data_IF_576307760666
#
_entry.id   IF_576307760666
#
_cell.length_a   1.000
_cell.length_b   1.000
_cell.length_c   1.000
_cell.angle_alpha   90.00
_cell.angle_beta   90.00
_cell.angle_gamma   90.00
#
_symmetry.space_group_name_H-M   'P 1'
#
loop_
_entity.id
_entity.type
_entity.pdbx_description
1 polymer ?
#
# COMPACT_ATOMS: atom_id res chain seq x y z
N UNK A 1 -35.97 8.94 40.19
CA UNK A 1 -34.70 9.13 40.74
C UNK A 1 -33.17 8.43 40.07
N UNK A 2 -32.14 8.82 39.38
CA UNK A 2 -31.52 8.42 38.67
C UNK A 2 -30.16 8.29 39.32
N UNK A 3 -30.13 7.66 39.55
CA UNK A 3 -28.82 7.52 41.05
C UNK A 3 -27.43 7.26 39.73
N UNK A 4 -26.56 8.96 40.33
CA UNK A 4 -25.20 8.82 39.47
C UNK A 4 -24.50 8.02 40.40
N UNK A 5 -23.93 7.07 39.45
CA UNK A 5 -22.44 5.88 39.79
C UNK A 5 -21.80 7.10 39.72
N UNK A 6 -20.81 7.50 40.84
CA UNK A 6 -19.24 8.08 40.81
C UNK A 6 -18.76 6.79 40.96
N UNK A 7 -17.59 6.95 39.54
CA UNK A 7 -16.45 5.94 39.75
C UNK A 7 -15.44 6.48 40.97
N UNK A 8 -14.92 5.91 41.82
CA UNK A 8 -13.85 5.96 42.55
C UNK A 8 -12.39 5.61 41.76
N UNK A 9 -11.46 6.83 41.18
CA UNK A 9 -10.27 5.94 40.35
C UNK A 9 -9.61 5.41 41.45
N UNK A 10 -8.98 4.23 41.49
CA UNK A 10 -7.68 4.08 42.38
C UNK A 10 -6.66 4.37 41.28
N UNK A 11 -5.81 5.40 41.46
CA UNK A 11 -4.13 5.60 41.45
C UNK A 11 -3.49 4.39 41.64
N UNK A 12 -3.13 3.40 41.07
CA UNK A 12 -1.81 2.02 41.64
C UNK A 12 -0.78 3.05 41.23
N UNK A 13 0.16 3.31 42.16
CA UNK A 13 1.13 3.44 41.77
C UNK A 13 1.88 2.40 40.76
N UNK A 14 2.23 2.69 40.10
CA UNK A 14 2.96 1.33 39.28
C UNK A 14 4.75 1.77 38.96
N UNK A 15 5.18 0.77 40.35
CA UNK A 15 6.83 0.90 40.39
C UNK A 15 6.78 0.16 38.78
N UNK A 16 8.07 0.79 38.52
CA UNK A 16 9.12 0.27 37.03
C UNK A 16 8.91 -1.21 36.13
N UNK A 17 8.42 -1.69 35.65
CA UNK A 17 8.93 -2.40 34.47
C UNK A 17 8.24 -3.19 33.37
N UNK A 18 7.32 -2.86 32.50
CA UNK A 18 7.12 -3.32 32.04
C UNK A 18 7.11 -3.22 30.45
N UNK A 19 8.37 -3.02 29.69
CA UNK A 19 7.96 -2.58 28.34
C UNK A 19 7.40 -3.48 27.39
N UNK A 20 6.32 -3.43 26.93
CA UNK A 20 5.38 -4.34 26.16
C UNK A 20 5.73 -4.45 25.03
N UNK A 21 7.37 -5.29 25.13
CA UNK A 21 8.04 -5.44 23.15
C UNK A 21 6.71 -6.45 22.43
N UNK A 22 5.79 -5.99 22.33
CA UNK A 22 5.59 -6.62 21.20
C UNK A 22 6.22 -7.48 19.63
N UNK A 23 5.75 -8.46 20.11
CA UNK A 23 6.27 -9.10 19.16
C UNK A 23 5.79 -9.50 17.69
N UNK A 24 5.99 -8.36 17.09
CA UNK A 24 6.34 -8.10 15.72
C UNK A 24 7.69 -8.26 15.07
N UNK A 25 7.52 -9.28 14.46
CA UNK A 25 8.61 -9.88 13.78
C UNK A 25 9.50 -8.39 13.18
N UNK A 26 10.21 -7.62 13.32
CA UNK A 26 10.99 -7.07 12.78
C UNK A 26 11.73 -7.80 11.62
N UNK A 27 10.81 -7.95 10.83
CA UNK A 27 11.26 -7.92 9.51
C UNK A 27 12.22 -7.05 9.01
N UNK A 28 13.39 -7.28 8.82
CA UNK A 28 14.38 -6.11 8.09
C UNK A 28 14.17 -6.08 6.67
N UNK A 29 12.48 -5.42 6.27
CA UNK A 29 12.50 -5.27 5.09
C UNK A 29 13.39 -4.12 4.85
N UNK A 30 14.45 -4.03 4.12
CA UNK A 30 15.00 -3.08 3.04
C UNK A 30 13.96 -1.79 2.98
N UNK A 31 14.33 -0.65 3.53
CA UNK A 31 13.79 0.67 3.42
C UNK A 31 13.06 0.77 2.35
N UNK A 32 13.66 0.55 1.15
CA UNK A 32 13.22 0.45 -0.35
C UNK A 32 12.32 -0.37 -0.45
N UNK A 33 12.03 -1.69 0.03
CA UNK A 33 10.86 -2.72 -0.27
C UNK A 33 9.96 -2.55 0.72
N UNK A 34 9.95 -1.33 2.04
CA UNK A 34 8.92 -1.21 2.76
C UNK A 34 7.80 0.04 1.71
N UNK A 35 8.75 0.96 1.53
CA UNK A 35 8.48 1.91 0.59
C UNK A 35 7.84 1.82 -0.89
N UNK A 36 8.26 1.14 -1.69
CA UNK A 36 7.46 0.68 -2.61
C UNK A 36 6.10 -0.73 -2.28
N UNK A 37 6.15 -1.15 -0.76
CA UNK A 37 4.91 -1.87 -0.43
C UNK A 37 3.63 -0.69 -0.42
N UNK A 38 4.11 0.53 0.50
CA UNK A 38 3.42 1.24 0.96
C UNK A 38 2.78 2.01 -0.68
N UNK A 39 3.83 2.75 -1.46
CA UNK A 39 3.35 3.14 -2.43
C UNK A 39 2.92 2.25 -3.22
N UNK A 40 2.84 0.78 -3.44
CA UNK A 40 1.76 0.25 -3.89
C UNK A 40 -0.06 0.06 -3.54
N UNK A 41 0.43 0.21 -2.24
CA UNK A 41 -0.41 -0.18 -1.78
C UNK A 41 -1.44 1.40 -1.55
N UNK A 42 -0.75 2.66 -1.81
CA UNK A 42 -1.79 3.34 -1.85
C UNK A 42 -2.40 4.24 -3.42
N UNK A 43 -1.81 3.30 -4.30
CA UNK A 43 -1.60 3.60 -5.69
C UNK A 43 -2.66 2.41 -6.44
N UNK A 44 -2.77 0.61 -5.82
CA UNK A 44 -3.49 0.27 -6.09
C UNK A 44 -4.80 0.07 -5.93
N UNK A 45 -5.74 1.32 -5.37
CA UNK A 45 -6.90 1.61 -5.03
C UNK A 45 -7.61 2.14 -6.40
N UNK A 46 -6.54 2.85 -7.42
CA UNK A 46 -6.53 3.62 -8.72
C UNK A 46 -7.23 3.05 -9.77
N UNK A 47 -6.56 2.28 -9.98
CA UNK A 47 -5.93 1.23 -10.68
C UNK A 47 -7.57 0.22 -10.93
N UNK A 48 -8.18 0.17 -12.32
CA UNK A 48 -8.96 -0.63 -12.67
C UNK A 48 -8.60 -2.16 -11.99
N UNK A 49 -9.64 -3.52 -12.28
CA UNK A 49 -9.05 -4.45 -11.63
C UNK A 49 -7.87 -5.91 -12.56
N UNK A 50 -8.73 -5.15 -13.99
CA UNK A 50 -7.36 -5.77 -15.23
C UNK A 50 -6.33 -4.96 -15.00
N UNK A 51 -6.25 -3.77 -15.00
CA UNK A 51 -5.02 -3.19 -14.50
C UNK A 51 -4.32 -3.83 -13.82
N UNK A 52 -4.62 -4.01 -12.60
CA UNK A 52 -3.76 -4.48 -11.28
C UNK A 52 -3.82 -5.94 -11.34
N UNK A 53 -4.33 -6.84 -12.29
CA UNK A 53 -4.00 -7.93 -12.70
C UNK A 53 -3.23 -7.86 -13.36
N UNK A 54 -3.11 -7.18 -14.55
CA UNK A 54 -1.63 -6.67 -15.72
C UNK A 54 -0.54 -6.36 -14.69
N UNK A 55 -0.51 -5.27 -14.38
CA UNK A 55 0.48 -5.05 -13.46
C UNK A 55 0.97 -5.59 -12.76
N UNK A 56 0.67 -6.49 -11.70
CA UNK A 56 1.05 -8.00 -10.92
C UNK A 56 1.59 -8.71 -10.93
N UNK A 57 1.11 -9.10 -11.77
CA UNK A 57 1.65 -10.34 -13.46
C UNK A 57 3.14 -9.91 -13.38
N UNK A 58 3.17 -8.48 -13.75
CA UNK A 58 4.31 -7.81 -14.36
C UNK A 58 5.35 -7.97 -13.50
N UNK A 59 5.16 -7.76 -12.46
CA UNK A 59 5.85 -7.18 -10.63
C UNK A 59 6.52 -8.86 -10.72
N UNK A 60 5.68 -9.46 -10.59
CA UNK A 60 6.10 -11.40 -10.91
C UNK A 60 6.92 -12.09 -11.86
N UNK A 61 7.71 -10.97 -12.41
CA UNK A 61 7.90 -11.02 -13.70
C UNK A 61 7.63 -12.24 -15.24
N UNK A 62 5.95 -12.21 -15.36
CA UNK A 62 5.12 -12.37 -16.05
C UNK A 62 5.71 -11.36 -17.62
N UNK A 63 6.07 -12.16 -18.46
CA UNK A 63 6.17 -11.56 -19.91
C UNK A 63 4.33 -11.56 -19.91
N UNK A 64 4.73 -11.04 -21.44
CA UNK A 64 2.50 -10.11 -21.85
C UNK A 64 2.44 -11.13 -22.60
N UNK A 65 3.11 -11.87 -22.94
CA UNK A 65 3.06 -13.55 -23.43
C UNK A 65 2.01 -14.19 -22.43
N UNK A 66 2.73 -14.55 -21.90
CA UNK A 66 1.83 -15.38 -20.19
C UNK A 66 1.33 -14.74 -19.83
N UNK A 67 0.86 -13.30 -19.95
CA UNK A 67 -0.29 -12.30 -19.05
C UNK A 67 -1.46 -13.13 -20.47
N UNK A 68 -1.05 -12.73 -21.51
CA UNK A 68 -2.14 -12.46 -22.82
C UNK A 68 -3.11 -14.20 -22.43
N UNK A 69 -2.24 -15.13 -22.28
CA UNK A 69 -2.89 -16.25 -22.17
C UNK A 69 -3.49 -16.78 -20.66
N UNK A 70 -3.10 -16.13 -20.05
CA UNK A 70 -3.44 -16.31 -18.49
C UNK A 70 -4.80 -15.39 -18.20
N UNK A 71 -4.97 -14.44 -18.73
CA UNK A 71 -6.28 -13.68 -18.88
C UNK A 71 -7.16 -13.26 -20.13
N UNK A 72 -7.04 -14.48 -21.21
CA UNK A 72 -7.37 -14.78 -22.49
C UNK A 72 -7.83 -13.48 -22.96
N UNK A 73 -7.25 -12.42 -23.07
CA UNK A 73 -7.08 -11.77 -24.03
C UNK A 73 -6.09 -11.41 -25.12
N UNK A 74 -6.47 -10.32 -26.35
CA UNK A 74 -4.75 -10.38 -26.55
C UNK A 74 -3.58 -9.47 -26.07
N UNK A 75 -2.58 -9.40 -26.68
CA UNK A 75 -1.38 -8.95 -26.25
C UNK A 75 -1.11 -7.47 -26.84
N UNK A 76 -1.70 -7.18 -27.48
CA UNK A 76 -2.12 -5.78 -27.50
C UNK A 76 -2.83 -4.92 -26.26
N UNK A 77 -4.29 -5.74 -26.04
CA UNK A 77 -4.65 -5.56 -25.05
C UNK A 77 -4.02 -5.07 -23.69
N UNK A 78 -2.81 -6.42 -23.43
CA UNK A 78 -2.29 -6.30 -21.90
C UNK A 78 -1.19 -5.11 -22.10
N UNK A 79 -0.76 -5.17 -22.96
CA UNK A 79 0.46 -3.79 -23.62
C UNK A 79 -0.50 -2.11 -23.04
N UNK A 80 -1.78 -2.24 -23.59
CA UNK A 80 -3.04 -1.17 -23.12
C UNK A 80 -3.28 -0.97 -22.04
N UNK A 81 -3.25 -1.85 -21.21
CA UNK A 81 -3.48 -2.48 -20.04
C UNK A 81 -2.59 -1.79 -18.78
N UNK A 82 -0.79 -2.02 -19.70
CA UNK A 82 -0.03 -1.45 -18.57
C UNK A 82 0.20 -0.23 -18.67
N UNK A 83 0.44 0.29 -20.30
CA UNK A 83 0.07 1.60 -20.49
C UNK A 83 -0.97 2.15 -19.51
N UNK A 84 -1.71 2.21 -19.39
CA UNK A 84 -2.64 2.74 -19.06
C UNK A 84 -2.83 2.90 -17.29
N UNK A 85 -2.16 1.76 -16.86
CA UNK A 85 -1.68 1.55 -15.30
C UNK A 85 -0.72 2.69 -14.92
N UNK A 86 0.63 2.42 -15.94
CA UNK A 86 1.61 3.28 -15.88
C UNK A 86 1.91 4.78 -15.92
N UNK A 87 0.64 5.22 -16.59
CA UNK A 87 0.56 6.61 -16.65
C UNK A 87 -0.66 6.90 -15.71
N UNK A 88 -1.68 6.53 -14.86
CA UNK A 88 -2.06 6.53 -14.09
C UNK A 88 -1.46 6.51 -12.60
N UNK A 89 -0.51 5.68 -12.49
CA UNK A 89 0.66 6.00 -11.43
C UNK A 89 1.60 6.97 -11.33
N UNK A 90 2.10 7.13 -12.79
CA UNK A 90 2.99 8.09 -13.24
C UNK A 90 2.37 10.06 -12.78
N UNK A 91 1.41 9.92 -13.28
CA UNK A 91 0.20 11.03 -12.58
C UNK A 91 0.07 11.46 -11.48
N UNK A 92 0.36 10.69 -10.28
CA UNK A 92 -0.09 10.70 -8.62
C UNK A 92 1.46 10.97 -8.36
N UNK A 93 2.44 10.12 -8.86
CA UNK A 93 3.81 10.80 -8.35
C UNK A 93 3.88 12.26 -9.01
N UNK A 94 3.76 12.87 -9.63
CA UNK A 94 4.18 14.04 -10.67
C UNK A 94 3.51 14.95 -9.61
N UNK A 95 2.45 14.62 -8.94
CA UNK A 95 1.36 16.02 -8.09
C UNK A 95 2.12 16.40 -7.21
N UNK A 96 3.03 15.53 -6.27
CA UNK A 96 4.38 15.51 -4.97
C UNK A 96 5.26 16.89 -5.41
N UNK A 97 5.66 16.43 -6.46
CA UNK A 97 6.71 17.03 -6.72
C UNK A 97 6.01 18.71 -7.17
N UNK A 98 5.05 18.99 -6.88
CA UNK A 98 4.74 20.76 -7.66
C UNK A 98 5.12 21.53 -6.27
N UNK A 99 4.77 20.86 -4.94
CA UNK A 99 4.90 21.80 -3.87
C UNK A 99 6.08 22.11 -3.27
N UNK A 100 6.85 21.99 -3.94
CA UNK A 100 8.12 22.57 -4.05
C UNK A 100 8.81 23.68 -4.54
N UNK A 101 8.39 24.27 -5.07
CA UNK A 101 8.35 25.29 -5.71
C UNK A 101 7.69 27.13 -5.07
N UNK A 102 7.50 26.99 -4.00
CA UNK A 102 7.55 28.19 -3.37
C UNK A 102 8.62 28.80 -2.24
N UNK A 103 9.51 29.74 -3.26
CA UNK A 103 10.82 30.26 -2.27
C UNK A 103 10.62 31.79 -2.95
#
# INVERSE_FOLDING_TARGET
MKKDRKCDIIIVENNMKSKATYPFPVYEHDEEELLNYILLRQLFPLLQINQKIVLGLRLLGYTQVMISRLMNISRTSVGTLEKAATKILAKHFSEDDEDERIS
#
